data_IF_086252150146
#
_entry.id   IF_086252150146
#
_cell.length_a   1.000
_cell.length_b   1.000
_cell.length_c   1.000
_cell.angle_alpha   90.00
_cell.angle_beta   90.00
_cell.angle_gamma   90.00
#
_symmetry.space_group_name_H-M   'P 1'
#
loop_
_entity.id
_entity.type
_entity.pdbx_description
1 polymer ?
#
# COMPACT_ATOMS: atom_id res chain seq x y z
N UNK A 1 16.10 -4.58 -6.74
CA UNK A 1 15.75 -4.93 -5.80
C UNK A 1 13.96 -4.14 -5.47
N UNK A 2 13.78 -2.79 -5.91
CA UNK A 2 12.54 -1.84 -5.91
C UNK A 2 11.57 -3.41 -7.28
N UNK A 3 11.78 -3.57 -8.03
CA UNK A 3 11.47 -4.71 -8.76
C UNK A 3 10.78 -6.09 -7.76
N UNK A 4 11.44 -6.19 -7.12
CA UNK A 4 11.22 -7.49 -6.18
C UNK A 4 10.35 -7.07 -5.27
N UNK A 5 10.67 -5.67 -4.26
CA UNK A 5 9.82 -4.73 -3.58
C UNK A 5 8.12 -4.94 -3.92
N UNK A 6 7.96 -4.41 -5.05
CA UNK A 6 6.84 -4.35 -5.88
C UNK A 6 5.97 -6.11 -5.94
N UNK A 7 6.32 -6.75 -6.79
CA UNK A 7 5.86 -7.72 -6.83
C UNK A 7 5.31 -8.59 -5.37
N UNK A 8 6.48 -8.95 -4.21
CA UNK A 8 6.24 -9.48 -2.94
C UNK A 8 5.07 -8.45 -2.36
N UNK A 9 4.98 -6.69 -2.59
CA UNK A 9 3.75 -6.23 -1.96
C UNK A 9 2.65 -6.59 -2.81
N UNK A 10 2.56 -6.68 -4.27
CA UNK A 10 1.44 -7.50 -5.21
C UNK A 10 0.86 -8.86 -4.62
N UNK A 11 1.74 -9.70 -4.38
CA UNK A 11 1.24 -11.12 -4.04
C UNK A 11 0.85 -10.70 -2.31
N UNK A 12 1.51 -10.40 -2.00
CA UNK A 12 0.84 -9.92 -0.03
C UNK A 12 -0.35 -9.18 0.15
N UNK A 13 -0.43 -8.55 -0.90
CA UNK A 13 -1.77 -7.56 -1.05
C UNK A 13 -3.27 -8.43 -1.71
N UNK A 14 -2.91 -9.40 -2.35
CA UNK A 14 -4.00 -10.02 -3.25
C UNK A 14 -4.49 -11.33 -2.07
N UNK A 15 -3.49 -11.90 -1.01
CA UNK A 15 -3.94 -12.45 -0.27
C UNK A 15 -4.28 -12.21 0.61
N UNK A 16 -4.03 -11.05 1.27
CA UNK A 16 -4.84 -10.47 2.56
C UNK A 16 -5.83 -9.83 2.10
N UNK A 17 -6.17 -9.05 0.99
CA UNK A 17 -7.06 -7.86 0.65
C UNK A 17 -7.91 -8.47 -0.66
N UNK A 18 -7.40 -8.95 -1.51
CA UNK A 18 -7.58 -9.59 -2.81
C UNK A 18 -8.05 -8.32 -3.46
N UNK A 19 -8.58 -8.41 -4.89
CA UNK A 19 -9.32 -7.31 -5.64
C UNK A 19 -9.56 -5.87 -4.93
N UNK A 20 -9.35 -5.82 -3.61
CA UNK A 20 -9.50 -4.27 -3.10
C UNK A 20 -8.83 -2.81 -3.51
N UNK A 21 -7.64 -3.59 -2.89
CA UNK A 21 -6.30 -2.82 -3.23
C UNK A 21 -5.63 -3.22 -4.26
N UNK A 22 -4.35 -2.33 -4.40
CA UNK A 22 -3.13 -2.81 -5.62
C UNK A 22 -1.78 -1.96 -5.30
N UNK A 23 -0.94 -2.94 -4.84
CA UNK A 23 0.46 -2.41 -5.29
C UNK A 23 0.41 -0.84 -6.09
N UNK A 24 0.71 0.07 -5.30
CA UNK A 24 1.11 1.50 -6.18
C UNK A 24 2.85 2.36 -6.30
N UNK A 25 2.90 3.22 -6.38
CA UNK A 25 4.47 3.41 -6.17
C UNK A 25 4.86 3.06 -5.05
N UNK A 26 6.40 2.83 -5.58
CA UNK A 26 7.22 2.08 -4.57
C UNK A 26 8.63 3.17 -4.51
N UNK A 27 9.14 3.08 -2.93
CA UNK A 27 9.85 4.48 -3.12
C UNK A 27 11.05 4.13 -2.24
N UNK A 28 12.54 3.86 -1.35
CA UNK A 28 13.28 3.99 -0.64
C UNK A 28 13.33 5.45 0.58
N UNK A 29 12.89 5.19 1.33
CA UNK A 29 13.39 5.75 2.58
C UNK A 29 14.70 5.84 3.30
N UNK A 30 15.67 6.12 2.99
CA UNK A 30 17.11 6.74 3.50
C UNK A 30 16.64 6.70 4.72
N UNK A 31 16.23 7.57 5.47
CA UNK A 31 16.29 7.76 6.75
C UNK A 31 15.89 6.97 7.60
N UNK A 32 15.15 6.11 7.38
CA UNK A 32 14.57 4.51 8.23
C UNK A 32 15.31 3.65 7.11
N UNK A 33 15.86 3.56 6.52
CA UNK A 33 16.68 2.02 6.02
C UNK A 33 15.69 1.26 5.39
N UNK A 34 14.23 1.70 4.79
CA UNK A 34 13.06 1.08 4.54
C UNK A 34 12.50 1.57 2.82
N UNK A 35 11.86 -0.06 1.99
CA UNK A 35 11.31 0.24 1.49
C UNK A 35 9.97 0.57 1.57
N UNK A 36 9.17 1.40 0.76
CA UNK A 36 7.70 1.72 1.26
C UNK A 36 7.22 1.40 -0.11
N UNK A 37 6.11 0.67 0.33
CA UNK A 37 5.07 0.71 -1.26
C UNK A 37 3.59 1.05 -0.82
N UNK A 38 3.17 2.09 -1.35
CA UNK A 38 1.97 2.72 -1.79
C UNK A 38 0.50 1.77 -1.42
N UNK A 39 -0.49 1.89 -1.00
CA UNK A 39 -1.88 1.36 -1.30
C UNK A 39 -2.76 1.75 -1.60
N UNK A 40 -3.06 1.35 -3.17
CA UNK A 40 -3.93 2.27 -3.60
C UNK A 40 -5.64 1.56 -3.99
N UNK A 41 -6.65 2.31 -3.62
CA UNK A 41 -7.86 1.67 -3.85
C UNK A 41 -8.32 2.37 -5.33
N UNK A 42 -8.71 1.10 -6.11
CA UNK A 42 -9.46 2.24 -7.22
C UNK A 42 -10.62 1.91 -7.02
N UNK A 43 -11.24 3.39 -7.38
CA UNK A 43 -12.73 3.73 -7.13
C UNK A 43 -13.27 4.36 -8.50
N UNK A 44 -14.79 4.72 -8.54
CA UNK A 44 -15.41 5.52 -9.25
C UNK A 44 -14.78 7.10 -9.70
N UNK A 45 -14.10 7.42 -7.94
CA UNK A 45 -13.23 8.81 -8.57
C UNK A 45 -12.03 8.78 -8.49
N UNK A 46 -11.68 7.89 -8.95
CA UNK A 46 -10.16 7.41 -9.73
C UNK A 46 -9.34 6.53 -8.26
N UNK A 47 -8.08 6.93 -8.73
CA UNK A 47 -7.05 5.97 -7.78
C UNK A 47 -6.80 6.66 -6.28
N UNK A 48 -7.09 6.11 -5.51
CA UNK A 48 -6.32 6.82 -3.93
C UNK A 48 -6.10 6.23 -3.29
N UNK A 49 -4.53 6.73 -3.17
CA UNK A 49 -4.11 6.25 -1.91
C UNK A 49 -4.23 6.34 -0.48
N UNK A 50 -4.51 4.95 -0.02
CA UNK A 50 -5.28 3.98 1.25
C UNK A 50 -4.11 3.90 2.38
N UNK A 51 -3.00 3.79 2.04
CA UNK A 51 -2.12 3.40 2.99
C UNK A 51 -0.57 2.80 2.39
N UNK A 52 0.50 2.37 3.58
CA UNK A 52 1.84 1.41 2.83
C UNK A 52 2.18 0.53 3.21
N UNK A 53 3.03 0.02 2.95
CA UNK A 53 3.29 -1.42 3.13
C UNK A 53 5.07 -0.42 3.63
N UNK A 54 5.61 -1.05 4.56
CA UNK A 54 7.06 -1.05 4.68
C UNK A 54 7.49 -2.32 4.46
N UNK A 55 8.81 -2.46 4.12
CA UNK A 55 9.69 -3.15 4.19
C UNK A 55 11.37 -3.18 4.45
N UNK A 56 12.11 -3.83 4.99
CA UNK A 56 13.11 -3.50 5.41
C UNK A 56 14.04 -3.76 4.06
N UNK A 57 15.54 -3.06 4.31
CA UNK A 57 16.36 -3.02 3.24
C UNK A 57 16.50 -4.29 2.35
N UNK A 58 16.35 -5.77 3.31
CA UNK A 58 16.78 -7.08 2.39
C UNK A 58 15.39 -7.31 1.70
N UNK A 59 14.25 -7.08 2.00
CA UNK A 59 12.78 -6.67 1.57
C UNK A 59 11.65 -7.73 2.25
N UNK A 60 12.37 -8.18 3.36
CA UNK A 60 11.40 -8.35 4.58
C UNK A 60 10.07 -7.58 4.69
N UNK A 61 9.00 -7.95 4.87
CA UNK A 61 7.54 -7.18 5.00
C UNK A 61 7.95 -6.90 6.84
N UNK A 62 8.04 -5.97 7.12
CA UNK A 62 8.29 -5.12 8.61
C UNK A 62 6.54 -4.75 9.36
N UNK A 63 5.86 -4.11 8.15
CA UNK A 63 4.83 -3.46 8.86
C UNK A 63 3.78 -3.27 7.15
N UNK A 64 2.17 -3.45 8.04
CA UNK A 64 1.25 -3.88 6.83
C UNK A 64 0.02 -2.68 7.66
N UNK A 65 -0.79 -2.31 7.33
CA UNK A 65 -2.22 -1.67 7.67
C UNK A 65 -3.21 -2.86 7.46
N UNK A 66 -3.85 -2.84 8.75
CA UNK A 66 -5.24 -3.98 8.17
C UNK A 66 -6.15 -3.22 7.79
N UNK A 67 -7.44 -4.01 6.93
CA UNK A 67 -8.07 -3.84 6.39
C UNK A 67 -9.05 -2.74 6.32
N UNK A 68 -9.67 -2.95 7.88
CA UNK A 68 -10.23 -1.41 8.76
C UNK A 68 -9.24 -0.37 8.50
N UNK A 69 -8.09 -0.36 8.55
CA UNK A 69 -7.40 0.66 8.39
C UNK A 69 -7.50 1.34 7.09
N UNK A 70 -7.48 0.87 6.19
CA UNK A 70 -7.49 1.43 4.62
C UNK A 70 -8.80 1.73 4.21
N UNK A 71 -9.73 1.05 4.69
CA UNK A 71 -11.52 1.32 4.78
C UNK A 71 -11.69 2.60 5.56
N UNK A 72 -10.65 2.52 6.45
CA UNK A 72 -11.53 3.85 7.05
C UNK A 72 -10.72 5.37 6.25
N UNK A 73 -9.36 4.88 6.07
CA UNK A 73 -8.77 6.21 5.29
C UNK A 73 -9.66 6.12 4.20
N UNK A 74 -9.55 5.16 2.98
CA UNK A 74 -10.55 5.65 2.06
C UNK A 74 -11.71 6.06 2.14
N UNK A 75 -12.77 5.77 3.12
CA UNK A 75 -14.11 6.51 3.53
C UNK A 75 -13.81 8.03 3.94
N UNK A 76 -12.50 8.67 4.53
CA UNK A 76 -12.50 9.42 4.79
C UNK A 76 -12.13 10.45 3.76
N UNK A 77 -11.40 9.69 2.47
CA UNK A 77 -11.22 10.63 1.38
C UNK A 77 -12.06 10.55 0.41
N UNK A 78 -12.94 9.78 0.65
CA UNK A 78 -13.90 10.11 0.14
C UNK A 78 -14.76 11.23 0.17
N UNK A 79 -15.57 11.21 1.22
CA UNK A 79 -16.42 12.48 2.30
C UNK A 79 -15.31 13.64 1.72
N UNK A 80 -14.24 13.66 2.18
CA UNK A 80 -13.62 15.30 1.38
C UNK A 80 -14.23 15.50 0.69
N UNK A 81 -14.24 14.70 -0.59
CA UNK A 81 -14.36 14.87 -1.87
C UNK A 81 -15.93 15.48 -2.59
N UNK A 82 -16.66 15.38 -1.40
CA UNK A 82 -18.45 15.89 -1.64
C UNK A 82 -18.27 17.28 -1.27
#
# INVERSE_FOLDING_TARGET
MQIKIFESAKEYLIENFGNLVSAGEVYFDKRNNTWNVKIVAKTPHGIIPVGELLFDFNGNLIEAPTKETLLNILKTKLNLKK
#
